data_IF_610541181687
#
_entry.id   IF_610541181687
#
_cell.length_a   1.000
_cell.length_b   1.000
_cell.length_c   1.000
_cell.angle_alpha   90.00
_cell.angle_beta   90.00
_cell.angle_gamma   90.00
#
_symmetry.space_group_name_H-M   'P 1'
#
loop_
_entity.id
_entity.type
_entity.pdbx_description
1 polymer ?
#
# COMPACT_ATOMS: atom_id res chain seq x y z
N UNK A 1 4.26 -11.69 -1.78
CA UNK A 1 3.93 -10.51 -1.33
C UNK A 1 4.12 -8.72 -1.49
N UNK A 2 2.72 -8.18 -1.44
CA UNK A 2 2.98 -7.01 -2.30
C UNK A 2 2.54 -5.87 -1.42
N UNK A 3 3.56 -4.82 -1.12
CA UNK A 3 3.70 -3.72 -0.35
C UNK A 3 3.76 -2.34 -0.73
N UNK A 4 2.03 -1.54 -0.74
CA UNK A 4 2.03 -0.66 -1.33
C UNK A 4 2.90 1.21 -0.08
N UNK A 5 3.56 1.24 -0.41
CA UNK A 5 4.39 2.60 -0.39
C UNK A 5 4.31 3.87 -0.54
N UNK A 6 3.92 4.93 0.50
CA UNK A 6 3.71 6.53 -0.11
C UNK A 6 5.19 7.13 0.27
N UNK A 7 5.05 8.36 -0.15
CA UNK A 7 5.74 9.53 0.38
C UNK A 7 4.96 10.46 1.07
N UNK A 8 4.46 10.76 2.16
CA UNK A 8 3.37 11.67 2.63
C UNK A 8 3.54 12.77 2.55
N UNK A 9 4.84 13.32 2.65
CA UNK A 9 5.30 14.70 1.71
C UNK A 9 4.65 15.19 0.61
N UNK A 10 4.25 14.30 -0.56
CA UNK A 10 3.92 14.22 -1.60
C UNK A 10 2.54 14.98 -1.87
N UNK A 11 1.79 13.49 -1.13
CA UNK A 11 0.39 14.14 -0.79
C UNK A 11 -0.38 15.11 0.23
N UNK A 12 0.73 15.67 1.24
CA UNK A 12 0.29 16.84 2.14
C UNK A 12 0.85 18.26 1.93
N UNK A 13 1.60 18.14 0.54
CA UNK A 13 2.09 19.24 0.20
C UNK A 13 1.17 20.22 -0.92
N UNK A 14 -0.49 19.96 -1.26
CA UNK A 14 -1.49 19.70 -2.01
C UNK A 14 -2.67 20.22 -1.04
N UNK A 15 -2.76 19.05 -0.44
CA UNK A 15 -4.27 18.83 0.63
C UNK A 15 -4.01 18.67 1.42
N UNK A 16 -5.30 19.55 2.29
CA UNK A 16 -6.09 18.89 3.69
C UNK A 16 -6.26 18.25 4.20
N UNK A 17 -5.93 17.71 5.27
CA UNK A 17 -6.06 15.72 5.79
C UNK A 17 -5.71 15.14 4.60
N UNK A 18 -4.15 15.01 4.37
CA UNK A 18 -3.47 14.19 3.34
C UNK A 18 -3.44 12.47 3.83
N UNK A 19 -3.66 12.24 4.97
CA UNK A 19 -3.24 10.62 5.29
C UNK A 19 -4.44 10.12 5.14
N UNK A 20 -5.91 10.30 5.21
CA UNK A 20 -7.13 10.01 4.42
C UNK A 20 -6.75 9.53 2.89
N UNK A 21 -6.59 10.42 2.17
CA UNK A 21 -6.03 10.14 1.17
C UNK A 21 -5.79 9.03 0.63
N UNK A 22 -3.90 9.47 1.15
CA UNK A 22 -3.47 7.82 1.45
C UNK A 22 -3.72 6.22 1.33
N UNK A 23 -5.09 6.50 2.28
CA UNK A 23 -5.78 5.21 2.77
C UNK A 23 -6.66 5.03 1.52
N UNK A 24 -7.33 6.11 1.08
CA UNK A 24 -8.46 5.90 0.24
C UNK A 24 -7.49 5.00 -0.92
N UNK A 25 -6.72 6.13 -1.08
CA UNK A 25 -5.79 5.35 -2.82
C UNK A 25 -5.09 4.45 -3.04
N UNK A 26 -4.61 3.62 -1.59
CA UNK A 26 -4.26 2.30 -1.03
C UNK A 26 -5.44 1.46 -1.37
N UNK A 27 -6.30 1.89 -0.72
CA UNK A 27 -7.50 0.71 -0.71
C UNK A 27 -7.89 0.58 -2.44
N UNK A 28 -7.86 1.56 -3.06
CA UNK A 28 -8.80 1.56 -4.46
C UNK A 28 -7.15 0.53 -5.21
N UNK A 29 -6.08 0.61 -5.57
CA UNK A 29 -5.31 0.04 -6.06
C UNK A 29 -5.32 -1.43 -5.42
N UNK A 30 -5.29 -1.92 -4.14
CA UNK A 30 -5.42 -3.05 -3.57
C UNK A 30 -6.89 -3.78 -4.22
N UNK A 31 -8.02 -3.11 -4.42
CA UNK A 31 -9.11 -3.36 -5.13
C UNK A 31 -9.36 -3.66 -6.49
N UNK A 32 -8.56 -2.95 -7.17
CA UNK A 32 -8.14 -3.16 -8.69
C UNK A 32 -7.09 -4.24 -8.97
N UNK A 33 -5.95 -4.50 -8.00
CA UNK A 33 -5.47 -5.73 -7.85
C UNK A 33 -6.18 -7.31 -7.41
N UNK A 34 -7.06 -7.06 -6.92
CA UNK A 34 -8.18 -8.62 -6.58
C UNK A 34 -8.50 -8.28 -7.66
N UNK A 35 -9.29 -7.45 -8.49
CA UNK A 35 -9.65 -8.04 -9.96
C UNK A 35 -8.81 -8.22 -10.87
N UNK A 36 -7.95 -8.12 -10.93
CA UNK A 36 -6.65 -8.37 -11.79
C UNK A 36 -6.13 -9.68 -11.43
N UNK A 37 -6.37 -10.22 -9.96
CA UNK A 37 -5.92 -11.60 -10.05
C UNK A 37 -6.73 -12.74 -9.60
N UNK A 38 -8.02 -12.36 -9.95
CA UNK A 38 -9.36 -12.60 -10.22
C UNK A 38 -9.31 -13.45 -11.48
N UNK A 39 -8.83 -12.14 -12.70
CA UNK A 39 -8.88 -12.72 -14.43
C UNK A 39 -7.80 -13.15 -14.35
N UNK A 40 -6.91 -13.23 -13.86
CA UNK A 40 -5.33 -13.91 -14.03
C UNK A 40 -5.39 -15.59 -13.61
N UNK A 41 -6.87 -16.09 -12.66
CA UNK A 41 -6.56 -17.13 -11.85
C UNK A 41 -5.70 -17.27 -10.92
N UNK A 42 -5.23 -15.63 -10.31
CA UNK A 42 -4.55 -16.14 -8.81
C UNK A 42 -5.16 -15.58 -7.76
N UNK A 43 -4.31 -16.09 -6.96
CA UNK A 43 -5.34 -15.93 -5.63
C UNK A 43 -4.72 -14.75 -4.85
N UNK A 44 -5.34 -13.87 -4.20
CA UNK A 44 -5.26 -12.01 -3.53
C UNK A 44 -5.80 -12.08 -2.40
N UNK A 45 -5.04 -11.69 -1.39
CA UNK A 45 -5.43 -11.23 0.06
C UNK A 45 -4.96 -9.99 0.58
N UNK A 46 -5.81 -8.72 0.43
CA UNK A 46 -5.36 -7.79 0.86
C UNK A 46 -5.53 -7.91 2.74
N UNK A 47 -4.16 -7.59 3.05
CA UNK A 47 -4.19 -7.81 4.59
C UNK A 47 -4.49 -6.23 5.20
N UNK A 48 -5.17 -5.95 6.93
CA UNK A 48 -5.52 -5.02 7.76
C UNK A 48 -4.45 -4.21 8.42
N UNK A 49 -2.53 -4.84 7.80
CA UNK A 49 -1.88 -4.04 8.31
C UNK A 49 -0.88 -3.14 7.39
N UNK A 50 -0.63 -2.25 7.50
CA UNK A 50 0.69 -1.45 6.77
C UNK A 50 1.85 -2.03 6.64
N UNK A 51 2.40 -2.42 5.30
CA UNK A 51 3.87 -2.80 5.48
C UNK A 51 5.02 -2.03 5.66
N UNK A 52 4.66 -1.50 7.34
CA UNK A 52 5.89 -0.40 7.97
C UNK A 52 7.00 -1.17 8.31
N UNK A 53 6.93 -2.26 8.74
CA UNK A 53 8.24 -3.31 9.71
C UNK A 53 8.68 -3.90 8.18
N UNK A 54 8.24 -4.45 7.58
CA UNK A 54 9.10 -4.53 6.07
C UNK A 54 9.53 -3.36 5.66
N UNK A 55 8.93 -2.32 5.23
CA UNK A 55 10.03 -1.24 4.80
C UNK A 55 10.86 -1.04 5.73
N UNK A 56 10.94 -0.81 6.93
CA UNK A 56 12.19 -0.39 7.58
C UNK A 56 13.18 -1.20 7.55
N UNK A 57 12.76 -2.90 7.07
CA UNK A 57 13.92 -3.66 6.90
C UNK A 57 14.69 -3.68 5.68
N UNK A 58 13.73 -3.45 4.67
CA UNK A 58 14.46 -3.20 3.10
C UNK A 58 14.68 -1.51 2.66
N UNK A 59 14.61 -0.56 3.98
CA UNK A 59 15.05 0.91 3.28
C UNK A 59 15.61 1.49 4.74
N UNK A 60 15.71 0.77 5.52
CA UNK A 60 16.20 1.33 7.34
C UNK A 60 15.59 2.12 7.53
N UNK A 61 15.36 2.93 8.43
CA UNK A 61 14.94 3.85 8.93
C UNK A 61 14.77 4.89 8.32
N UNK A 62 13.29 5.46 7.86
CA UNK A 62 13.32 6.19 6.55
C UNK A 62 12.19 6.92 7.28
N UNK A 63 12.37 8.31 7.14
CA UNK A 63 11.31 9.14 7.47
C UNK A 63 10.15 10.05 6.53
N UNK A 64 10.37 9.64 4.93
CA UNK A 64 10.43 10.26 4.29
C UNK A 64 9.21 9.13 3.63
N UNK A 65 9.21 7.90 3.82
CA UNK A 65 8.12 6.51 3.28
C UNK A 65 7.46 5.69 4.24
N UNK A 66 6.62 5.35 4.29
CA UNK A 66 5.16 4.70 4.78
C UNK A 66 4.59 4.07 4.16
N UNK A 67 4.60 2.68 4.95
CA UNK A 67 4.06 1.40 4.03
C UNK A 67 2.13 2.11 4.42
N UNK A 68 1.68 1.71 3.14
CA UNK A 68 0.15 2.49 3.10
C UNK A 68 -0.80 1.07 2.90
N UNK A 69 -0.37 0.29 2.80
CA UNK A 69 -1.30 -1.44 2.10
C UNK A 69 -0.18 -2.46 2.49
N UNK A 70 -0.62 -3.62 2.33
CA UNK A 70 -0.17 -4.60 2.34
C UNK A 70 -1.20 -6.16 1.66
N UNK A 71 -0.51 -6.72 0.70
CA UNK A 71 -1.22 -8.02 0.11
C UNK A 71 -1.00 -9.55 -0.03
N UNK A 72 -1.49 -10.11 -0.17
CA UNK A 72 -0.66 -11.62 -0.28
C UNK A 72 -1.23 -11.84 -1.86
N UNK A 73 -0.16 -12.37 -2.81
CA UNK A 73 -0.38 -12.83 -4.11
C UNK A 73 0.17 -14.02 -4.02
N UNK A 74 -0.53 -15.22 -4.39
CA UNK A 74 -0.20 -16.64 -4.90
C UNK A 74 -1.12 -17.42 -6.04
N UNK A 75 -0.22 -18.08 -6.43
CA UNK A 75 -0.44 -19.23 -7.80
C UNK A 75 0.08 -20.01 -8.32
#
# INVERSE_FOLDING_TARGET
>A
MLALIVEPGKTAAKYVNPESLVWRDAGVVLGYMSIVAEVLGLSFCPLGITAHAELTNLFGPNECLFGAGLALLGG
#
